data_IF_790823692719
#
_entry.id   IF_790823692719
#
_cell.length_a   1.000
_cell.length_b   1.000
_cell.length_c   1.000
_cell.angle_alpha   90.00
_cell.angle_beta   90.00
_cell.angle_gamma   90.00
#
_symmetry.space_group_name_H-M   'P 1'
#
loop_
_entity.id
_entity.type
_entity.pdbx_description
1 polymer ?
#
# COMPACT_ATOMS: atom_id res chain seq x y z
N UNK A 1 -20.72 -28.40 7.07
CA UNK A 1 -21.20 -28.93 5.74
C UNK A 1 -21.49 -28.19 4.82
N UNK A 2 -23.29 -28.17 4.88
CA UNK A 2 -24.10 -27.68 4.23
C UNK A 2 -24.04 -26.24 3.65
N UNK A 3 -23.56 -25.66 5.01
CA UNK A 3 -23.38 -23.85 4.23
C UNK A 3 -22.02 -23.50 3.61
N UNK A 4 -21.34 -24.47 3.89
CA UNK A 4 -20.02 -24.55 2.85
C UNK A 4 -20.00 -24.54 1.51
N UNK A 5 -20.77 -25.64 1.18
CA UNK A 5 -21.28 -26.37 -0.07
C UNK A 5 -22.12 -25.37 -1.00
N UNK A 6 -22.82 -24.44 0.01
CA UNK A 6 -23.79 -23.27 -0.74
C UNK A 6 -23.14 -22.10 -1.20
N UNK A 7 -21.90 -21.66 -0.88
CA UNK A 7 -20.72 -20.50 -0.82
C UNK A 7 -19.98 -21.34 -2.56
N UNK A 8 -20.41 -22.53 -2.55
CA UNK A 8 -19.73 -22.70 -3.82
C UNK A 8 -20.65 -22.93 -5.09
N UNK A 9 -22.14 -22.83 -4.84
CA UNK A 9 -22.89 -22.98 -5.86
C UNK A 9 -22.92 -21.67 -6.78
N UNK A 10 -23.15 -21.45 -7.87
CA UNK A 10 -22.97 -20.62 -9.16
C UNK A 10 -21.20 -20.14 -9.31
N UNK A 11 -20.08 -20.63 -8.69
CA UNK A 11 -19.21 -20.17 -9.26
C UNK A 11 -18.48 -20.78 -10.28
N UNK A 12 -17.71 -20.09 -11.31
CA UNK A 12 -16.96 -20.89 -12.60
C UNK A 12 -16.05 -21.83 -12.04
N UNK A 13 -15.75 -23.19 -13.04
CA UNK A 13 -14.20 -23.69 -12.42
C UNK A 13 -13.02 -22.75 -12.22
N UNK A 14 -12.69 -22.03 -12.83
CA UNK A 14 -11.79 -20.84 -13.29
C UNK A 14 -11.58 -20.10 -11.74
N UNK A 15 -12.60 -19.74 -11.62
CA UNK A 15 -12.86 -19.25 -9.69
C UNK A 15 -12.59 -20.12 -8.64
N UNK A 16 -12.99 -20.86 -9.28
CA UNK A 16 -12.57 -22.53 -7.65
C UNK A 16 -11.51 -22.85 -8.09
N UNK A 17 -10.52 -23.04 -9.04
CA UNK A 17 -9.39 -23.47 -8.79
C UNK A 17 -8.65 -22.37 -8.26
N UNK A 18 -8.90 -21.10 -8.85
CA UNK A 18 -8.16 -19.58 -7.99
C UNK A 18 -8.05 -20.16 -6.61
N UNK A 19 -9.25 -19.70 -5.91
CA UNK A 19 -9.86 -19.10 -4.76
C UNK A 19 -9.25 -20.98 -4.00
N UNK A 20 -8.91 -22.17 -4.21
CA UNK A 20 -8.42 -23.19 -3.52
C UNK A 20 -6.71 -23.12 -3.65
N UNK A 21 -6.29 -22.37 -4.82
CA UNK A 21 -5.13 -22.47 -4.79
C UNK A 21 -5.01 -21.70 -3.77
N UNK A 22 -5.25 -20.13 -3.62
CA UNK A 22 -4.93 -19.29 -2.42
C UNK A 22 -5.22 -20.10 -1.05
N UNK A 23 -5.86 -20.37 -0.98
CA UNK A 23 -6.47 -21.27 0.01
C UNK A 23 -5.39 -22.09 0.48
N UNK A 24 -4.81 -22.80 -0.30
CA UNK A 24 -3.72 -23.74 -0.16
C UNK A 24 -2.59 -22.93 0.23
N UNK A 25 -1.73 -22.11 -0.35
CA UNK A 25 -1.24 -20.96 -0.34
C UNK A 25 -1.11 -20.79 1.64
N UNK A 26 -2.12 -20.07 1.23
CA UNK A 26 -2.67 -19.62 2.87
C UNK A 26 -2.67 -20.70 4.21
N UNK A 27 -2.77 -21.45 3.93
CA UNK A 27 -2.91 -22.53 5.03
C UNK A 27 -1.73 -23.33 4.91
N UNK A 28 -0.55 -23.47 4.02
CA UNK A 28 0.91 -23.52 3.68
C UNK A 28 1.40 -22.81 4.68
N UNK A 29 1.02 -21.40 4.87
CA UNK A 29 2.00 -20.44 5.32
C UNK A 29 1.27 -19.93 6.70
N UNK A 30 0.25 -20.54 6.94
CA UNK A 30 -0.11 -20.96 8.37
C UNK A 30 0.67 -21.70 8.90
N UNK A 31 0.80 -22.52 8.72
CA UNK A 31 1.33 -23.60 9.10
C UNK A 31 2.74 -23.72 9.24
N UNK A 32 3.74 -22.70 8.83
CA UNK A 32 5.01 -22.96 8.97
C UNK A 32 5.92 -22.58 7.65
N UNK A 33 5.15 -23.42 6.52
CA UNK A 33 5.68 -23.60 4.84
C UNK A 33 6.11 -22.11 4.46
N UNK A 34 7.13 -21.54 4.27
CA UNK A 34 7.63 -20.40 3.62
C UNK A 34 7.37 -20.42 2.10
N UNK A 35 5.88 -20.59 1.64
CA UNK A 35 5.94 -20.75 0.33
C UNK A 35 5.65 -18.79 -0.68
N UNK A 36 5.65 -18.04 -0.16
CA UNK A 36 5.37 -16.88 -0.82
C UNK A 36 6.57 -15.67 -0.12
N UNK A 37 7.24 -15.92 0.60
CA UNK A 37 8.66 -15.19 1.26
C UNK A 37 9.36 -15.60 0.19
N UNK A 38 9.62 -17.59 -0.51
CA UNK A 38 10.57 -18.26 -0.73
C UNK A 38 12.53 -17.82 -0.58
N UNK A 39 12.83 -18.06 -1.98
CA UNK A 39 14.48 -17.34 -1.52
C UNK A 39 14.12 -16.06 -1.76
N UNK A 40 13.87 -14.89 -1.06
CA UNK A 40 14.61 -13.41 -1.32
C UNK A 40 15.95 -13.66 -2.09
N UNK A 41 15.78 -12.92 -3.57
CA UNK A 41 16.72 -12.55 -3.93
C UNK A 41 17.74 -11.61 -3.44
N UNK A 42 18.90 -12.08 -3.43
CA UNK A 42 20.01 -11.29 -2.31
C UNK A 42 20.43 -10.17 -3.00
N UNK A 43 19.99 -9.74 -4.58
CA UNK A 43 20.71 -8.71 -5.10
C UNK A 43 19.54 -7.86 -5.44
N UNK A 44 18.36 -7.64 -4.81
CA UNK A 44 17.18 -6.77 -5.84
C UNK A 44 17.65 -5.46 -5.43
N UNK A 45 17.52 -4.78 -6.74
CA UNK A 45 18.01 -3.33 -7.04
C UNK A 45 16.44 -3.00 -7.57
N UNK A 46 16.99 -1.40 -8.24
CA UNK A 46 15.81 -0.65 -8.70
C UNK A 46 16.46 -0.37 -9.89
N UNK A 47 15.31 -0.86 -11.06
CA UNK A 47 15.57 -0.72 -12.57
C UNK A 47 15.95 0.73 -12.62
N UNK A 48 17.27 0.76 -13.68
CA UNK A 48 17.29 2.07 -14.54
C UNK A 48 15.98 2.86 -15.15
N UNK A 49 16.59 4.23 -14.57
CA UNK A 49 15.64 5.53 -14.69
C UNK A 49 14.28 5.10 -14.04
N UNK A 50 13.73 3.82 -13.21
CA UNK A 50 12.46 4.02 -12.57
C UNK A 50 11.74 4.85 -12.07
N UNK A 51 12.70 5.67 -11.16
CA UNK A 51 11.98 6.64 -10.69
C UNK A 51 11.43 7.73 -11.22
N UNK A 52 12.17 8.10 -12.50
CA UNK A 52 11.71 9.05 -13.47
C UNK A 52 10.29 9.11 -13.86
N UNK A 53 9.97 7.90 -14.26
CA UNK A 53 8.52 7.45 -14.25
C UNK A 53 7.48 7.54 -12.83
N UNK A 54 8.00 6.78 -11.92
CA UNK A 54 7.32 6.64 -10.83
C UNK A 54 7.27 8.10 -9.74
N UNK A 55 8.20 9.30 -9.94
CA UNK A 55 7.97 10.34 -9.14
C UNK A 55 8.41 11.29 -9.92
N UNK A 56 6.98 12.37 -10.68
CA UNK A 56 7.55 13.35 -11.48
C UNK A 56 8.55 14.50 -11.09
N UNK A 57 8.58 14.52 -9.99
CA UNK A 57 9.61 15.42 -8.94
C UNK A 57 11.22 15.33 -9.10
N UNK A 58 11.84 13.69 -9.78
CA UNK A 58 12.73 12.99 -9.50
C UNK A 58 13.97 14.00 -10.39
N UNK A 59 13.68 15.03 -11.33
CA UNK A 59 14.42 15.92 -12.15
C UNK A 59 15.29 17.20 -11.42
N UNK A 60 16.29 17.09 -11.80
CA UNK A 60 16.95 18.52 -11.00
C UNK A 60 15.94 19.68 -11.07
N UNK A 61 15.10 19.84 -11.99
CA UNK A 61 14.49 21.15 -12.35
C UNK A 61 12.93 21.24 -11.39
N UNK A 62 12.83 19.88 -10.48
CA UNK A 62 11.12 20.14 -10.37
C UNK A 62 11.02 20.79 -8.99
N UNK A 63 12.13 20.60 -8.06
CA UNK A 63 12.03 21.01 -6.82
C UNK A 63 11.40 23.20 -6.71
N UNK A 64 11.68 23.77 -7.15
CA UNK A 64 12.05 24.99 -7.17
C UNK A 64 10.77 24.94 -8.21
N UNK A 65 10.15 24.39 -9.02
CA UNK A 65 8.59 23.96 -9.87
C UNK A 65 7.41 23.57 -8.74
N UNK A 66 7.87 22.46 -8.13
CA UNK A 66 7.01 22.19 -6.86
C UNK A 66 6.88 23.40 -6.21
N UNK A 67 7.32 24.27 -5.60
CA UNK A 67 7.22 25.78 -4.78
C UNK A 67 6.35 26.51 -5.60
N UNK A 68 6.30 26.51 -6.65
CA UNK A 68 5.95 27.58 -7.57
C UNK A 68 4.26 27.04 -8.03
N UNK A 69 4.05 26.05 -7.97
CA UNK A 69 2.78 25.24 -8.16
C UNK A 69 2.18 24.84 -6.74
N UNK A 70 2.70 24.76 -5.94
CA UNK A 70 1.65 24.77 -4.56
C UNK A 70 1.72 26.46 -4.00
N UNK A 71 0.51 26.56 -3.61
CA UNK A 71 0.33 27.74 -3.25
C UNK A 71 0.92 27.66 -1.42
N UNK A 72 1.12 29.25 -1.11
CA UNK A 72 1.54 29.19 0.64
C UNK A 72 0.48 28.48 1.41
N UNK A 73 -0.96 28.50 1.29
CA UNK A 73 -1.71 27.57 2.11
C UNK A 73 -1.67 26.56 1.93
N UNK A 74 -1.39 25.64 1.14
CA UNK A 74 -1.04 24.77 0.76
C UNK A 74 0.08 23.93 1.12
N UNK A 75 1.32 24.36 1.45
CA UNK A 75 2.67 24.43 2.51
C UNK A 75 2.16 24.26 3.05
N UNK A 76 1.52 25.28 3.99
CA UNK A 76 1.23 25.31 5.69
C UNK A 76 0.31 24.56 6.23
N UNK A 77 -0.30 24.20 5.05
CA UNK A 77 -1.47 22.86 5.66
C UNK A 77 -0.27 21.92 5.63
N UNK A 78 0.71 21.65 4.80
CA UNK A 78 1.11 20.35 4.48
C UNK A 78 2.25 20.09 5.87
N UNK A 79 2.98 21.51 6.32
CA UNK A 79 3.75 21.41 7.29
C UNK A 79 2.45 21.41 8.74
N UNK A 80 1.64 22.21 8.95
CA UNK A 80 1.02 22.01 9.97
C UNK A 80 0.43 20.14 10.42
N UNK A 81 -0.05 19.77 9.04
CA UNK A 81 -0.11 17.97 9.22
C UNK A 81 0.83 17.31 9.61
N UNK A 82 2.29 17.37 8.78
CA UNK A 82 3.21 16.84 9.16
C UNK A 82 3.87 16.93 10.99
N UNK A 83 3.49 18.66 11.64
CA UNK A 83 3.87 18.48 13.22
C UNK A 83 2.98 17.82 13.76
N UNK A 84 1.83 17.72 13.09
CA UNK A 84 0.68 16.75 13.77
C UNK A 84 0.99 15.47 14.14
N UNK A 85 1.52 14.73 13.35
CA UNK A 85 2.50 13.43 12.48
C UNK A 85 2.94 13.31 13.59
N UNK A 86 3.94 14.29 14.40
CA UNK A 86 5.55 14.24 14.96
C UNK A 86 4.90 14.12 16.18
N UNK A 87 3.76 14.47 16.98
CA UNK A 87 3.36 14.67 18.00
C UNK A 87 2.23 13.13 18.11
N UNK A 88 1.97 12.14 17.08
CA UNK A 88 1.46 10.99 17.34
C UNK A 88 -0.35 11.63 16.73
N UNK A 89 -0.10 12.21 16.15
CA UNK A 89 -1.68 12.59 16.05
C UNK A 89 -2.35 12.80 14.73
N UNK A 90 -3.14 12.11 14.32
CA UNK A 90 -3.74 11.67 12.95
C UNK A 90 -5.09 12.06 12.31
N UNK A 91 -5.18 12.57 11.70
CA UNK A 91 -6.72 12.89 10.72
C UNK A 91 -6.93 11.92 10.36
N UNK A 92 -8.42 10.97 10.22
CA UNK A 92 -7.91 10.09 9.24
C UNK A 92 -9.90 9.22 9.45
N UNK A 93 -9.59 8.97 8.31
CA UNK A 93 -11.29 8.84 7.45
C UNK A 93 -12.88 9.12 8.46
N UNK A 94 -12.22 10.72 8.44
CA UNK A 94 -12.93 11.99 9.36
C UNK A 94 -13.24 11.97 11.10
N UNK A 95 -12.08 11.11 11.36
CA UNK A 95 -12.11 11.33 12.59
C UNK A 95 -10.40 12.48 13.04
N UNK A 96 -10.69 13.65 13.84
CA UNK A 96 -9.61 14.11 14.25
C UNK A 96 -8.76 13.77 15.42
N UNK A 97 -7.77 13.81 15.40
CA UNK A 97 -6.42 13.63 16.65
C UNK A 97 -6.49 12.52 16.85
N UNK A 98 -6.93 11.47 16.14
CA UNK A 98 -6.31 9.85 16.48
C UNK A 98 -5.28 10.18 17.15
N UNK A 99 -4.70 9.20 18.38
CA UNK A 99 -3.57 8.72 19.12
C UNK A 99 -3.23 7.92 18.63
N UNK A 100 -2.06 7.68 18.16
CA UNK A 100 -1.27 6.15 17.67
C UNK A 100 0.06 5.88 18.47
N UNK A 101 0.08 6.89 19.60
CA UNK A 101 1.46 7.01 20.11
C UNK A 101 2.68 7.51 19.13
N UNK A 102 3.69 8.05 20.35
CA UNK A 102 4.66 8.77 20.36
C UNK A 102 6.24 7.70 20.55
N UNK A 103 7.18 7.54 20.46
CA UNK A 103 7.77 8.56 19.41
C UNK A 103 7.11 7.90 18.02
N UNK A 104 6.77 6.52 18.22
CA UNK A 104 6.56 5.55 16.90
C UNK A 104 4.80 5.09 17.45
N UNK A 105 4.04 4.94 16.30
CA UNK A 105 2.84 4.64 16.14
C UNK A 105 2.51 3.65 17.03
N UNK A 106 1.48 2.54 17.42
CA UNK A 106 1.49 1.14 17.41
C UNK A 106 0.35 0.40 16.27
N UNK A 107 1.42 -0.21 15.54
CA UNK A 107 0.77 -0.82 14.27
C UNK A 107 -0.46 -1.62 14.21
N UNK A 108 -0.92 -2.01 15.17
CA UNK A 108 -2.20 -2.63 15.39
C UNK A 108 -2.94 -2.48 16.37
N UNK A 109 -2.92 -1.04 16.66
CA UNK A 109 -4.07 0.17 18.11
C UNK A 109 -4.58 0.59 17.24
N UNK A 110 -6.22 0.22 16.95
CA UNK A 110 -7.70 1.18 17.10
C UNK A 110 -7.80 2.32 18.30
N UNK A 111 -7.53 3.72 18.25
CA UNK A 111 -7.55 4.69 18.97
C UNK A 111 -9.33 5.17 19.56
N UNK A 112 -9.99 4.27 18.12
CA UNK A 112 -11.83 4.73 18.32
C UNK A 112 -12.02 3.61 19.57
N UNK A 113 -11.21 2.16 19.58
CA UNK A 113 -12.02 1.10 20.41
C UNK A 113 -10.98 1.13 21.74
N UNK A 114 -10.13 1.53 21.50
CA UNK A 114 -8.85 1.34 22.33
C UNK A 114 -8.77 -0.61 22.19
N UNK A 115 -8.86 -0.88 21.39
CA UNK A 115 -8.82 -2.23 21.29
C UNK A 115 -7.02 -2.48 20.28
N UNK A 116 -6.48 -3.26 20.18
CA UNK A 116 -5.07 -4.00 19.89
C UNK A 116 -5.36 -5.25 19.03
N UNK A 117 -4.98 -5.15 17.82
CA UNK A 117 -5.59 -6.37 16.39
C UNK A 117 -4.12 -7.69 17.07
N UNK A 118 -4.73 -8.93 17.01
CA UNK A 118 -3.65 -9.47 17.29
C UNK A 118 -2.50 -9.99 16.26
N UNK A 119 -1.33 -10.12 16.53
CA UNK A 119 -0.18 -10.46 15.57
C UNK A 119 0.26 -12.00 15.54
N UNK A 120 -1.12 -12.37 15.02
CA UNK A 120 -1.06 -13.81 14.63
C UNK A 120 -0.98 -14.28 13.11
N UNK A 121 -0.94 -15.56 12.70
CA UNK A 121 -0.81 -15.10 10.74
C UNK A 121 -2.09 -14.66 10.11
N UNK A 122 -2.06 -13.77 9.48
CA UNK A 122 -3.34 -13.00 8.89
C UNK A 122 -4.37 -13.59 8.45
N UNK A 123 -4.13 -15.19 8.22
CA UNK A 123 -5.89 -15.84 8.44
C UNK A 123 -6.74 -16.19 9.33
N UNK A 124 -5.42 -16.13 10.43
CA UNK A 124 -6.01 -16.37 11.76
C UNK A 124 -7.10 -15.04 12.51
N UNK A 125 -7.42 -13.89 11.65
CA UNK A 125 -7.37 -12.57 12.34
C UNK A 125 -8.88 -13.01 11.94
N UNK A 126 -9.81 -12.81 12.99
CA UNK A 126 -11.43 -12.49 13.01
C UNK A 126 -11.28 -11.09 11.68
N UNK A 127 -11.72 -10.69 10.60
CA UNK A 127 -11.90 -9.59 10.61
C UNK A 127 -13.47 -9.00 10.31
N UNK A 128 -13.94 -9.81 10.91
CA UNK A 128 -15.64 -9.18 10.85
C UNK A 128 -16.00 -8.75 12.52
N UNK A 129 -15.37 -9.59 13.42
CA UNK A 129 -15.24 -9.51 14.56
C UNK A 129 -14.44 -8.37 15.34
N UNK A 130 -15.01 -6.62 14.82
CA UNK A 130 -14.15 -5.61 15.54
C UNK A 130 -14.36 -5.60 16.93
N UNK A 131 -15.02 -6.19 17.28
CA UNK A 131 -15.13 -6.40 19.30
C UNK A 131 -13.82 -7.57 19.49
N UNK A 132 -13.03 -7.97 18.64
CA UNK A 132 -12.01 -8.65 19.48
C UNK A 132 -10.63 -7.91 18.61
N UNK A 133 -10.89 -7.15 17.60
CA UNK A 133 -9.96 -7.05 16.68
C UNK A 133 -9.36 -5.64 16.47
N UNK A 134 -10.63 -4.83 17.03
CA UNK A 134 -10.54 -3.55 16.86
C UNK A 134 -10.98 -3.10 15.14
N UNK A 135 -11.31 -2.03 14.93
CA UNK A 135 -11.65 -1.91 13.37
C UNK A 135 -10.12 -1.36 12.40
N UNK A 136 -10.71 -2.32 11.72
CA UNK A 136 -9.22 -2.52 11.36
C UNK A 136 -9.47 -1.56 9.93
N UNK A 137 -10.02 -1.03 9.35
CA UNK A 137 -10.28 0.14 8.43
C UNK A 137 -9.35 1.60 9.63
N UNK A 138 -9.61 1.86 10.20
CA UNK A 138 -8.66 2.68 11.33
C UNK A 138 -7.47 2.34 11.04
N UNK A 139 -7.06 0.90 11.71
CA UNK A 139 -5.70 0.36 11.59
C UNK A 139 -4.56 0.68 10.28
N UNK A 140 -5.42 0.16 9.41
CA UNK A 140 -5.25 -0.16 8.20
C UNK A 140 -5.12 1.18 7.37
N UNK A 141 -5.16 2.35 7.25
CA UNK A 141 -5.39 4.02 7.03
C UNK A 141 -4.09 4.65 7.44
N UNK A 142 -4.00 4.43 8.63
CA UNK A 142 -2.53 4.80 9.55
C UNK A 142 -1.09 3.90 8.35
N UNK A 143 -1.68 2.32 8.35
CA UNK A 143 -1.04 1.47 7.77
C UNK A 143 -0.35 1.55 6.11
N UNK A 144 -1.07 2.48 5.56
CA UNK A 144 -1.17 2.54 4.70
C UNK A 144 0.05 3.62 3.85
N UNK A 145 0.69 4.37 5.18
CA UNK A 145 1.72 5.30 5.55
C UNK A 145 1.73 6.14 4.38
N UNK A 146 0.70 6.86 3.60
CA UNK A 146 0.28 7.54 2.95
C UNK A 146 0.90 8.93 3.52
N UNK A 147 0.68 8.85 4.88
CA UNK A 147 1.46 10.22 5.68
C UNK A 147 2.82 10.31 5.28
N UNK A 148 3.85 9.32 4.82
CA UNK A 148 5.05 9.36 4.61
C UNK A 148 5.55 10.06 3.84
N UNK A 149 4.68 10.35 2.80
CA UNK A 149 4.25 11.06 1.52
C UNK A 149 4.82 12.66 2.14
N UNK A 150 3.68 12.88 3.41
CA UNK A 150 3.22 14.38 3.81
C UNK A 150 4.40 14.88 4.46
N UNK A 151 5.30 13.90 5.44
CA UNK A 151 6.54 13.89 6.08
C UNK A 151 7.77 14.19 4.80
N UNK A 152 7.75 13.73 3.92
CA UNK A 152 8.07 13.86 3.04
C UNK A 152 8.74 15.32 2.25
N UNK A 153 7.30 15.82 1.89
CA UNK A 153 6.97 16.94 1.49
C UNK A 153 7.22 18.48 2.37
N UNK A 154 6.65 17.90 3.72
CA UNK A 154 6.92 18.77 5.16
C UNK A 154 8.72 18.96 4.24
N UNK A 155 9.66 18.10 4.90
CA UNK A 155 10.89 17.98 4.62
C UNK A 155 11.66 18.84 3.42
N UNK A 156 10.86 18.50 2.14
CA UNK A 156 11.42 19.61 1.15
C UNK A 156 10.67 20.82 0.42
N UNK A 157 9.75 21.44 1.62
CA UNK A 157 9.46 22.81 1.77
C UNK A 157 9.91 23.57 3.21
N UNK A 158 10.49 23.11 4.26
CA UNK A 158 11.14 23.31 5.55
C UNK A 158 13.12 23.38 5.26
N UNK A 159 12.99 22.30 4.84
CA UNK A 159 14.70 21.47 4.59
C UNK A 159 14.52 20.82 6.48
N UNK A 160 13.67 20.98 7.48
CA UNK A 160 14.12 20.26 8.77
C UNK A 160 14.45 18.86 9.00
N UNK A 161 15.11 18.46 9.35
CA UNK A 161 15.82 17.19 9.60
C UNK A 161 14.52 16.03 10.64
N UNK A 162 13.84 16.94 11.35
CA UNK A 162 13.16 15.98 12.10
C UNK A 162 12.09 15.04 10.99
N UNK A 163 11.81 15.84 10.11
CA UNK A 163 10.54 14.90 9.41
C UNK A 163 11.14 13.64 8.55
N UNK A 164 12.03 13.38 8.26
CA UNK A 164 13.27 12.79 7.73
C UNK A 164 13.14 11.11 8.55
N UNK A 165 13.55 11.63 9.91
CA UNK A 165 13.90 11.30 10.87
C UNK A 165 12.62 10.34 11.49
N UNK A 166 11.53 11.08 11.45
CA UNK A 166 10.26 10.65 11.56
C UNK A 166 9.95 9.62 10.87
N UNK A 167 10.33 9.22 9.36
CA UNK A 167 9.95 8.61 8.09
C UNK A 167 11.01 7.42 8.37
N UNK A 168 12.11 7.64 9.15
CA UNK A 168 13.03 6.60 9.43
C UNK A 168 12.91 5.53 10.43
N UNK A 169 12.60 6.42 11.44
CA UNK A 169 12.23 5.72 13.14
C UNK A 169 10.62 4.79 12.56
N UNK A 170 9.85 5.45 12.16
CA UNK A 170 8.58 5.02 11.88
C UNK A 170 8.89 3.99 10.69
N UNK A 171 9.03 3.60 9.93
CA UNK A 171 9.42 2.56 8.49
C UNK A 171 10.19 1.77 9.54
N UNK A 172 11.32 1.79 10.52
CA UNK A 172 12.09 0.63 11.36
C UNK A 172 11.10 -0.06 12.26
N UNK A 173 10.43 0.61 12.62
CA UNK A 173 9.64 0.06 13.86
C UNK A 173 8.47 -0.39 13.43
N UNK A 174 7.91 -0.09 11.96
CA UNK A 174 7.17 -1.21 11.01
C UNK A 174 7.24 -2.29 10.80
N UNK A 175 8.37 -2.36 10.36
CA UNK A 175 9.92 -3.17 9.94
C UNK A 175 9.97 -4.40 10.91
N UNK A 176 10.02 -4.46 12.10
CA UNK A 176 10.58 -4.93 13.25
C UNK A 176 9.18 -5.35 13.71
N UNK A 177 8.07 -4.69 13.78
CA UNK A 177 6.71 -4.86 14.47
C UNK A 177 5.34 -5.89 13.90
N UNK A 178 5.44 -5.46 12.03
CA UNK A 178 4.52 -5.89 11.37
C UNK A 178 5.72 -7.73 10.31
N UNK A 179 6.00 -8.58 11.17
CA UNK A 179 7.06 -9.67 10.19
C UNK A 179 5.97 -9.92 8.80
N UNK A 180 6.38 -10.62 8.01
CA UNK A 180 5.51 -11.19 6.69
C UNK A 180 4.31 -11.88 7.30
N UNK A 181 3.55 -11.54 6.53
CA UNK A 181 2.55 -12.34 6.98
C UNK A 181 1.52 -12.43 8.01
N UNK A 182 1.89 -11.91 8.86
CA UNK A 182 1.15 -11.93 10.31
C UNK A 182 0.76 -10.02 10.67
N UNK A 183 -0.40 -10.46 11.55
CA UNK A 183 -0.79 -9.11 12.04
C UNK A 183 -2.20 -8.47 11.32
N UNK A 184 -2.47 -7.68 11.32
CA UNK A 184 -3.88 -6.75 10.23
C UNK A 184 -3.76 -6.31 9.46
N UNK A 185 -2.05 -6.13 9.33
CA UNK A 185 -1.64 -5.28 8.48
C UNK A 185 -1.04 -5.99 6.90
N UNK A 186 -1.25 -7.29 6.95
CA UNK A 186 -1.34 -8.66 5.99
C UNK A 186 -2.45 -9.09 5.47
N UNK A 187 -2.90 -8.60 6.27
CA UNK A 187 -4.75 -9.38 5.71
C UNK A 187 -5.54 -8.86 4.29
N UNK A 188 -5.20 -7.61 4.13
CA UNK A 188 -5.83 -7.27 2.43
C UNK A 188 -4.62 -6.83 2.02
N UNK A 189 -4.99 -7.18 0.36
CA UNK A 189 -3.80 -6.96 -0.70
C UNK A 189 -3.72 -5.50 -0.88
N UNK A 190 -5.18 -4.90 -0.98
CA UNK A 190 -4.75 -3.30 -1.20
C UNK A 190 -4.34 -3.05 -0.29
N UNK A 191 -4.42 -2.77 0.51
CA UNK A 191 -3.44 -2.13 1.96
C UNK A 191 -1.93 -2.61 1.61
N UNK A 192 -1.33 -3.53 0.86
CA UNK A 192 -0.08 -3.59 0.87
C UNK A 192 0.24 -2.84 -0.50
N UNK A 193 -1.50 -3.08 -0.93
CA UNK A 193 -0.53 -2.10 -2.84
C UNK A 193 -0.49 -0.60 -2.40
N UNK A 194 -1.55 -0.27 -1.70
CA UNK A 194 -1.49 1.34 -1.07
C UNK A 194 -0.05 1.65 -0.17
N UNK A 195 0.62 1.01 0.88
CA UNK A 195 1.90 1.00 1.38
C UNK A 195 2.90 1.13 0.70
N UNK A 196 2.63 0.07 -0.03
CA UNK A 196 4.22 0.17 -1.54
C UNK A 196 4.32 1.16 -2.52
N UNK A 197 2.98 1.35 -2.69
CA UNK A 197 2.80 3.02 -3.59
C UNK A 197 3.66 4.64 -2.73
N UNK A 198 3.21 4.17 -1.43
CA UNK A 198 3.36 5.25 -0.49
C UNK A 198 5.15 5.75 -0.21
N UNK A 199 5.14 4.22 0.02
CA UNK A 199 6.75 3.89 0.36
C UNK A 199 7.57 4.21 -1.45
N UNK A 200 7.26 3.63 -2.17
CA UNK A 200 8.10 3.99 -3.42
C UNK A 200 8.12 5.63 -4.52
N UNK A 201 6.61 6.52 -3.53
CA UNK A 201 6.94 7.41 -3.58
C UNK A 201 7.59 8.68 -2.57
N UNK A 202 7.66 7.93 -1.28
CA UNK A 202 8.39 8.26 -0.26
C UNK A 202 10.17 8.06 -0.57
N UNK A 203 10.10 7.29 -0.96
CA UNK A 203 11.64 6.79 -1.49
C UNK A 203 12.13 7.50 -2.66
N UNK A 204 11.42 8.12 -3.39
CA UNK A 204 12.31 8.86 -5.07
C UNK A 204 12.24 10.70 -4.36
N UNK A 205 10.97 10.61 -3.34
CA UNK A 205 11.13 11.99 -2.87
C UNK A 205 12.18 12.28 -1.83
N UNK A 206 12.44 11.51 -1.18
CA UNK A 206 13.54 11.29 -0.26
C UNK A 206 15.19 11.34 -0.37
N UNK A 207 14.92 10.71 -2.44
CA UNK A 207 16.52 10.30 -2.72
C UNK A 207 17.89 11.04 -2.45
N UNK A 208 17.22 12.41 -2.01
CA UNK A 208 18.77 13.43 -1.67
C UNK A 208 19.24 12.96 -0.63
N UNK A 209 18.63 12.33 0.22
CA UNK A 209 18.95 12.09 2.03
C UNK A 209 19.63 10.69 1.94
N UNK A 210 20.06 10.55 2.89
CA UNK A 210 20.58 9.34 3.68
C UNK A 210 19.22 8.05 4.27
N UNK A 211 18.36 8.56 4.40
CA UNK A 211 17.11 7.74 4.89
C UNK A 211 17.38 5.92 4.26
N UNK A 212 17.16 6.55 2.75
CA UNK A 212 16.88 4.87 2.17
C UNK A 212 17.98 4.15 1.88
N UNK A 213 19.13 3.94 2.04
CA UNK A 213 20.73 3.95 2.00
C UNK A 213 20.54 2.29 3.14
N UNK A 214 21.86 1.55 2.27
CA UNK A 214 22.50 0.77 3.08
C UNK A 214 21.06 -1.02 3.30
N UNK A 215 21.06 -0.94 5.22
CA UNK A 215 19.92 -1.66 5.50
C UNK A 215 18.51 -1.56 5.02
N UNK A 216 18.54 0.34 5.45
CA UNK A 216 17.17 0.45 5.18
C UNK A 216 16.51 0.09 3.85
N UNK A 217 17.80 0.41 2.74
CA UNK A 217 17.44 0.23 1.24
C UNK A 217 16.44 -1.21 0.86
N UNK A 218 17.91 -1.99 1.53
CA UNK A 218 18.05 -3.69 1.10
C UNK A 218 16.42 -3.87 1.67
N UNK A 219 15.87 -3.35 2.96
CA UNK A 219 14.82 -3.95 3.95
C UNK A 219 13.57 -3.40 2.84
N UNK A 220 13.35 -1.93 2.46
CA UNK A 220 12.59 -1.68 1.77
C UNK A 220 12.01 -2.38 0.48
N UNK A 221 12.93 -2.71 -0.50
CA UNK A 221 13.28 -3.37 -1.51
C UNK A 221 12.70 -5.15 -1.61
N UNK A 222 13.42 -5.49 -0.27
CA UNK A 222 12.84 -7.09 0.43
C UNK A 222 11.04 -7.07 0.71
N UNK A 223 10.85 -5.92 1.67
CA UNK A 223 9.17 -6.02 1.71
C UNK A 223 8.61 -5.50 0.29
N UNK A 224 8.84 -4.76 -0.52
CA UNK A 224 8.11 -4.29 -1.52
C UNK A 224 8.22 -5.96 -2.33
N UNK A 225 9.18 -6.82 -2.50
CA UNK A 225 9.24 -7.90 -3.62
C UNK A 225 8.14 -8.81 -2.92
N UNK A 226 7.91 -8.55 -1.64
CA UNK A 226 7.48 -9.58 -0.63
C UNK A 226 5.76 -9.09 -0.70
N UNK A 227 5.88 -7.87 -0.31
CA UNK A 227 4.25 -7.57 -0.91
C UNK A 227 3.98 -7.94 -2.04
N UNK A 228 4.41 -7.53 -3.46
CA UNK A 228 3.91 -7.94 -4.74
C UNK A 228 3.93 -9.56 -4.74
N UNK A 229 4.79 -10.26 -4.14
CA UNK A 229 4.25 -11.89 -4.21
C UNK A 229 2.70 -12.21 -3.42
N UNK A 230 2.57 -11.44 -2.38
CA UNK A 230 1.24 -11.60 -2.05
C UNK A 230 0.28 -11.10 -2.56
N UNK A 231 0.25 -10.11 -3.11
CA UNK A 231 -0.76 -8.99 -3.78
C UNK A 231 -1.07 -9.81 -5.19
N UNK A 232 0.35 -10.49 -5.84
CA UNK A 232 0.07 -11.12 -7.35
C UNK A 232 -0.58 -12.74 -6.93
N UNK A 233 -0.67 -13.45 -5.67
CA UNK A 233 -1.41 -14.55 -4.78
C UNK A 233 -2.71 -14.10 -4.86
N UNK A 234 -3.11 -13.39 -3.91
CA UNK A 234 -4.18 -12.87 -3.52
C UNK A 234 -4.95 -11.86 -3.91
N UNK A 235 -5.19 -11.59 -5.44
CA UNK A 235 -5.85 -10.89 -5.88
C UNK A 235 -7.31 -10.86 -5.59
N UNK A 236 -8.00 -9.93 -5.40
CA UNK A 236 -9.32 -9.76 -4.96
C UNK A 236 -10.32 -10.08 -6.04
N UNK A 237 -10.24 -10.85 -7.31
CA UNK A 237 -10.64 -10.88 -8.60
C UNK A 237 -12.23 -11.62 -8.77
N UNK A 238 -12.37 -11.94 -7.31
CA UNK A 238 -13.68 -12.68 -7.26
C UNK A 238 -14.37 -11.84 -5.77
N UNK A 239 -14.17 -10.94 -5.44
CA UNK A 239 -14.49 -10.44 -3.81
C UNK A 239 -14.58 -8.76 -4.15
N UNK A 240 -13.63 -8.51 -4.55
CA UNK A 240 -14.16 -7.17 -4.49
C UNK A 240 -13.61 -6.45 -5.51
N UNK A 241 -13.76 -6.56 -7.04
CA UNK A 241 -13.07 -6.00 -7.79
C UNK A 241 -13.19 -4.58 -8.67
N UNK A 242 -13.90 -4.30 -7.63
CA UNK A 242 -13.87 -2.66 -8.32
C UNK A 242 -13.23 -1.57 -7.45
N UNK A 243 -12.82 -2.08 -6.70
CA UNK A 243 -12.12 -0.93 -5.58
C UNK A 243 -10.33 -1.66 -5.30
N UNK A 244 -10.61 -2.72 -4.56
CA UNK A 244 -9.30 -4.24 -4.49
C UNK A 244 -8.99 -4.80 -5.48
N UNK A 245 -9.37 -4.94 -6.50
CA UNK A 245 -8.53 -5.19 -7.49
C UNK A 245 -7.79 -4.12 -8.15
N UNK A 246 -8.19 -3.30 -8.45
CA UNK A 246 -7.34 -2.39 -9.58
C UNK A 246 -6.64 -1.74 -8.56
N UNK A 247 -6.80 -1.52 -7.20
CA UNK A 247 -5.92 -0.71 -6.67
C UNK A 247 -4.75 -1.90 -6.05
N UNK A 248 -4.74 -2.84 -5.86
CA UNK A 248 -4.34 -4.53 -6.34
C UNK A 248 -3.19 -4.09 -7.66
N UNK A 249 -3.90 -3.89 -8.64
CA UNK A 249 -3.19 -4.11 -10.29
C UNK A 249 -1.70 -2.72 -10.13
N UNK A 250 -2.56 -1.45 -9.83
CA UNK A 250 -1.89 -0.28 -9.71
C UNK A 250 -0.57 -0.39 -8.51
N UNK A 251 -1.10 -1.40 -7.59
CA UNK A 251 0.53 -1.29 -6.71
C UNK A 251 1.72 -2.21 -7.45
N UNK A 252 0.86 -3.41 -8.09
CA UNK A 252 1.55 -4.22 -8.79
C UNK A 252 2.63 -3.62 -10.43
N UNK A 253 2.06 -2.79 -10.24
CA UNK A 253 2.27 -2.11 -11.46
C UNK A 253 3.54 -1.05 -11.12
N UNK A 254 3.30 -0.17 -10.05
CA UNK A 254 4.18 0.16 -9.32
C UNK A 254 5.57 -0.17 -8.71
N UNK A 255 5.29 -1.62 -7.93
CA UNK A 255 6.45 -2.43 -7.82
C UNK A 255 7.25 -2.91 -8.52
N UNK A 256 6.84 -3.47 -9.60
CA UNK A 256 7.27 -4.27 -11.22
C UNK A 256 7.89 -3.19 -11.53
N UNK A 257 7.66 -1.82 -11.91
CA UNK A 257 7.85 -0.41 -12.63
C UNK A 257 9.68 0.08 -11.62
N UNK A 258 9.34 0.05 -10.34
CA UNK A 258 10.81 0.04 -9.35
C UNK A 258 11.71 -0.66 -9.61
N UNK A 259 11.16 -1.97 -8.55
CA UNK A 259 12.49 -2.88 -8.50
C UNK A 259 12.69 -4.10 -9.60
N UNK A 260 14.21 -4.48 -9.84
CA UNK A 260 14.88 -5.19 -10.78
C UNK A 260 14.62 -6.84 -10.13
N UNK A 261 13.72 -7.50 -10.42
CA UNK A 261 13.82 -8.66 -10.21
C UNK A 261 13.81 -9.37 -11.72
N UNK A 262 14.40 -9.31 -12.82
CA UNK A 262 14.20 -9.45 -14.32
C UNK A 262 12.56 -10.07 -14.18
N UNK A 263 12.51 -11.29 -15.07
CA UNK A 263 11.07 -11.96 -15.34
C UNK A 263 9.77 -11.54 -14.58
N UNK A 264 10.67 -11.57 -13.05
CA UNK A 264 9.03 -10.93 -12.47
C UNK A 264 8.40 -9.86 -12.09
N UNK A 265 9.47 -9.10 -12.07
CA UNK A 265 9.25 -7.03 -12.37
C UNK A 265 8.38 -7.18 -13.59
N UNK A 266 8.91 -7.69 -14.79
CA UNK A 266 8.02 -7.46 -15.87
C UNK A 266 6.64 -7.72 -15.47
N UNK A 267 6.56 -9.32 -15.55
CA UNK A 267 5.30 -10.07 -15.07
C UNK A 267 4.34 -9.00 -14.43
N UNK A 268 4.59 -8.63 -13.19
CA UNK A 268 4.09 -7.85 -12.60
C UNK A 268 3.41 -6.27 -13.08
N UNK A 269 4.12 -5.60 -13.50
CA UNK A 269 4.03 -4.23 -14.61
C UNK A 269 2.45 -5.35 -15.88
N UNK A 270 2.63 -6.55 -16.17
CA UNK A 270 1.92 -7.08 -17.84
C UNK A 270 0.67 -7.18 -16.72
N UNK A 271 0.95 -8.10 -15.45
CA UNK A 271 -0.73 -8.46 -14.76
C UNK A 271 -1.46 -6.94 -14.60
N UNK A 272 -0.44 -6.15 -13.53
CA UNK A 272 -1.45 -4.81 -13.54
C UNK A 272 -2.24 -4.23 -14.42
N UNK A 273 -0.80 -3.54 -15.26
CA UNK A 273 -1.64 -3.14 -16.38
C UNK A 273 -2.87 -3.71 -17.54
N UNK A 274 -2.77 -5.12 -17.40
CA UNK A 274 -3.25 -5.88 -18.21
C UNK A 274 -4.95 -5.82 -17.52
N UNK A 275 -4.83 -5.92 -15.77
CA UNK A 275 -6.27 -5.75 -15.02
C UNK A 275 -6.93 -4.64 -15.08
N UNK A 276 -6.22 -3.28 -15.01
CA UNK A 276 -6.23 -2.32 -15.14
C UNK A 276 -7.32 -1.52 -17.02
N UNK A 277 -6.62 -2.09 -17.75
CA UNK A 277 -7.07 -2.41 -19.20
C UNK A 277 -8.24 -3.32 -19.49
N UNK A 278 -8.61 -4.34 -18.68
CA UNK A 278 -9.63 -5.04 -18.97
C UNK A 278 -10.83 -4.89 -18.01
N UNK A 279 -10.94 -4.26 -16.51
CA UNK A 279 -11.33 -3.88 -16.29
C UNK A 279 -12.27 -2.53 -15.66
N UNK A 280 -11.42 -1.51 -16.97
CA UNK A 280 -11.84 -0.28 -16.74
C UNK A 280 -13.48 0.21 -17.35
N UNK A 281 -13.68 -0.92 -18.89
CA UNK A 281 -14.79 -1.19 -19.34
C UNK A 281 -15.90 -1.90 -18.53
N UNK A 282 -15.43 -2.18 -17.54
CA UNK A 282 -16.88 -2.09 -16.03
C UNK A 282 -17.21 -1.72 -15.37
N UNK A 283 -16.19 -0.26 -15.43
CA UNK A 283 -16.25 0.54 -14.09
C UNK A 283 -16.45 1.69 -15.10
N UNK A 284 -16.48 2.14 -16.29
CA UNK A 284 -16.96 3.49 -16.94
C UNK A 284 -17.61 2.74 -17.83
N UNK A 285 -18.89 3.56 -18.47
CA UNK A 285 -20.16 3.20 -19.43
C UNK A 285 -19.27 3.88 -20.75
N UNK A 286 -20.29 2.89 -21.49
CA UNK A 286 -19.85 3.90 -22.76
C UNK A 286 -20.22 5.55 -23.70
N UNK A 287 -21.24 6.04 -22.34
CA UNK A 287 -21.32 7.25 -22.05
C UNK A 287 -20.26 8.20 -20.90
N UNK A 288 -19.54 7.68 -20.64
CA UNK A 288 -18.58 8.05 -19.60
C UNK A 288 -18.70 7.81 -18.22
N UNK A 289 -20.21 7.67 -17.73
CA UNK A 289 -20.38 7.53 -16.42
C UNK A 289 -20.01 6.56 -15.60
N UNK A 290 -19.81 6.43 -14.48
CA UNK A 290 -19.17 5.26 -13.24
C UNK A 290 -20.59 4.38 -13.00
N UNK A 291 -20.05 3.08 -13.26
CA UNK A 291 -21.01 1.86 -13.41
C UNK A 291 -21.58 1.57 -12.11
N UNK A 292 -20.90 2.21 -10.80
CA UNK A 292 -21.78 1.74 -9.81
C UNK A 292 -22.77 3.14 -9.24
N UNK A 293 -22.98 4.43 -9.64
CA UNK A 293 -23.47 5.77 -9.75
C UNK A 293 -23.23 6.57 -8.31
N UNK A 294 -21.99 6.05 -8.11
CA UNK A 294 -21.33 6.78 -6.72
C UNK A 294 -20.51 7.57 -6.98
N UNK A 295 -20.37 9.05 -6.57
CA UNK A 295 -19.50 9.88 -7.65
C UNK A 295 -18.30 10.11 -6.42
N UNK A 296 -18.12 9.54 -5.33
CA UNK A 296 -17.14 9.20 -4.57
C UNK A 296 -16.19 7.85 -5.25
N UNK A 297 -16.83 7.43 -5.97
CA UNK A 297 -16.08 5.91 -6.24
C UNK A 297 -15.43 6.23 -8.08
N UNK A 298 -16.43 7.20 -8.55
CA UNK A 298 -16.17 7.53 -10.07
C UNK A 298 -14.70 8.11 -9.83
N UNK A 299 -14.57 8.97 -8.90
CA UNK A 299 -13.43 10.34 -8.71
C UNK A 299 -12.10 8.95 -7.86
N UNK A 300 -12.77 7.85 -6.89
CA UNK A 300 -11.60 7.53 -6.67
C UNK A 300 -10.70 6.40 -7.42
N UNK A 301 -11.64 6.24 -8.61
CA UNK A 301 -11.30 5.11 -10.34
C UNK A 301 -10.95 6.09 -11.06
N UNK A 302 -11.37 7.52 -11.04
CA UNK A 302 -10.58 8.27 -12.23
C UNK A 302 -9.11 9.21 -11.68
N UNK A 303 -8.70 8.74 -9.89
CA UNK A 303 -7.55 9.22 -9.42
C UNK A 303 -6.72 8.04 -10.16
N UNK A 304 -7.26 6.81 -9.54
CA UNK A 304 -6.37 5.69 -9.65
C UNK A 304 -5.79 5.56 -11.47
N UNK A 305 -6.71 5.75 -12.54
CA UNK A 305 -6.23 5.76 -13.69
C UNK A 305 -5.39 6.72 -14.33
N UNK A 306 -5.56 8.01 -13.55
CA UNK A 306 -4.65 8.72 -13.64
C UNK A 306 -3.05 8.69 -13.29
N UNK A 307 -2.87 8.02 -12.25
CA UNK A 307 -2.11 7.62 -11.85
C UNK A 307 -1.18 6.83 -13.10
N UNK A 308 -2.13 5.59 -13.42
CA UNK A 308 -1.63 4.30 -14.22
C UNK A 308 -1.23 5.38 -15.47
N UNK A 309 -1.34 6.60 -16.26
CA UNK A 309 -1.46 7.41 -16.91
C UNK A 309 0.19 8.39 -17.11
N UNK A 310 0.39 8.64 -15.51
CA UNK A 310 1.42 9.46 -15.58
C UNK A 310 2.81 8.75 -14.93
N UNK A 311 2.45 7.54 -14.77
CA UNK A 311 3.44 6.80 -14.80
C UNK A 311 4.08 5.67 -15.81
N UNK A 312 3.52 5.53 -16.74
CA UNK A 312 3.84 4.85 -18.15
C UNK A 312 4.31 5.49 -18.83
#
# INVERSE_FOLDING_TARGET
MIRYLQKLKGRSLKELRKRSGSAIYAAAEAAGFDVVTGELPNDLNIRKDALKFLVPSAGDSSLEGASRIAGKLESETIIRTADRILNGRFDLLGYEALDFGTPVPDWHFDPVSGRRSPLVHWTRIDEIDAGSTGDKKVIWELNRHQYFVTLSQAYLLTKEQRYVDAVASHFDSWCSENPPKKGVNWLSSLELAYRSIAWIQTFGLLQGTEVFTGERRERLLKLLFVQARHIERFLSTYFAPNTHLTGEALGLYYIGTLLDTGGRSKRWRELGFKILCDHIFNLVRDDGSYAEQASHYARYTADLYSDLVLIR
#
